data_IF_015650893723
#
_entry.id   IF_015650893723
#
_cell.length_a   1.000
_cell.length_b   1.000
_cell.length_c   1.000
_cell.angle_alpha   90.00
_cell.angle_beta   90.00
_cell.angle_gamma   90.00
#
_symmetry.space_group_name_H-M   'P 1'
#
loop_
_entity.id
_entity.type
_entity.pdbx_description
1 polymer ?
#
# COMPACT_ATOMS: atom_id res chain seq x y z
N UNK A 1 -26.34 12.12 22.27
CA UNK A 1 -26.52 11.68 21.18
C UNK A 1 -27.20 10.05 21.48
N UNK A 2 -28.21 9.69 21.79
CA UNK A 2 -28.65 8.38 22.39
C UNK A 2 -28.94 7.19 21.45
N UNK A 3 -28.92 7.51 20.58
CA UNK A 3 -29.46 6.56 19.80
C UNK A 3 -28.72 5.40 18.69
N UNK A 4 -27.41 5.54 18.73
CA UNK A 4 -26.46 4.75 18.27
C UNK A 4 -26.35 3.19 19.01
N UNK A 5 -26.87 2.93 19.91
CA UNK A 5 -26.58 1.83 20.36
C UNK A 5 -27.90 0.69 20.56
N UNK A 6 -29.06 1.01 19.11
CA UNK A 6 -30.07 0.52 19.13
C UNK A 6 -29.79 -0.25 17.70
N UNK A 7 -29.15 0.22 17.17
CA UNK A 7 -28.92 -0.56 15.69
C UNK A 7 -27.94 -1.30 15.37
N UNK A 8 -27.00 -1.49 16.49
CA UNK A 8 -25.72 -2.64 16.46
C UNK A 8 -26.27 -3.99 16.92
N UNK A 9 -27.30 -3.99 17.61
CA UNK A 9 -27.64 -5.00 18.65
C UNK A 9 -28.03 -6.63 17.93
N UNK A 10 -28.81 -6.81 17.12
CA UNK A 10 -29.40 -8.25 17.13
C UNK A 10 -28.13 -8.75 16.11
N UNK A 11 -28.19 -8.34 14.83
CA UNK A 11 -27.21 -8.92 13.61
C UNK A 11 -25.96 -8.80 13.96
N UNK A 12 -25.31 -8.09 14.70
CA UNK A 12 -24.19 -8.32 14.98
C UNK A 12 -23.89 -9.30 15.73
N UNK A 13 -24.37 -9.40 16.89
CA UNK A 13 -24.24 -10.45 17.83
C UNK A 13 -24.55 -11.31 17.52
N UNK A 14 -24.89 -11.95 16.74
CA UNK A 14 -25.62 -13.32 15.93
C UNK A 14 -24.18 -13.68 14.95
N UNK A 15 -24.05 -12.96 14.07
CA UNK A 15 -22.67 -13.26 13.47
C UNK A 15 -21.41 -13.17 14.23
N UNK A 16 -21.27 -12.58 15.22
CA UNK A 16 -20.14 -12.36 16.04
C UNK A 16 -19.60 -13.39 17.12
N UNK A 17 -20.91 -14.37 17.57
CA UNK A 17 -21.18 -14.97 18.89
C UNK A 17 -20.46 -14.35 19.84
N UNK A 18 -19.67 -15.08 21.10
CA UNK A 18 -18.98 -14.80 22.11
C UNK A 18 -18.59 -13.47 22.00
N UNK A 19 -18.20 -12.40 23.28
CA UNK A 19 -17.72 -11.48 23.18
C UNK A 19 -16.81 -11.13 24.31
N UNK A 20 -15.84 -10.32 24.03
CA UNK A 20 -14.81 -10.42 25.55
C UNK A 20 -13.96 -9.49 25.65
N UNK A 21 -14.58 -9.27 27.32
CA UNK A 21 -14.44 -7.38 27.70
C UNK A 21 -12.94 -7.23 28.28
N UNK A 22 -12.34 -6.65 26.81
CA UNK A 22 -11.09 -6.14 27.11
C UNK A 22 -10.40 -4.71 28.00
N UNK A 23 -10.08 -4.36 29.14
CA UNK A 23 -9.72 -3.45 29.67
C UNK A 23 -8.02 -3.03 29.15
N UNK A 24 -7.83 -1.74 28.38
CA UNK A 24 -6.28 -1.35 28.34
C UNK A 24 -5.96 -0.13 28.42
N UNK A 25 -5.14 -0.07 29.56
CA UNK A 25 -4.62 0.85 30.08
C UNK A 25 -3.97 1.73 28.77
N UNK A 26 -3.74 2.85 28.14
CA UNK A 26 -2.87 3.47 27.16
C UNK A 26 -1.74 3.75 28.20
N UNK A 27 -0.59 3.59 27.24
CA UNK A 27 0.67 4.16 27.57
C UNK A 27 0.52 6.00 27.80
N UNK A 28 1.09 6.07 28.65
CA UNK A 28 1.86 7.36 29.09
C UNK A 28 2.71 8.23 28.16
N UNK A 29 1.97 9.08 27.51
CA UNK A 29 2.85 10.06 27.11
C UNK A 29 3.30 11.13 28.19
N UNK A 30 4.37 11.64 27.68
CA UNK A 30 5.28 12.54 28.17
C UNK A 30 4.11 13.96 28.50
N UNK A 31 3.92 14.37 30.34
CA UNK A 31 2.90 15.08 30.03
C UNK A 31 1.29 14.41 30.35
N UNK A 32 1.62 12.98 30.72
CA UNK A 32 0.00 12.90 31.11
C UNK A 32 0.64 12.51 32.47
N UNK A 33 -0.53 11.96 33.36
CA UNK A 33 -1.31 11.90 34.46
C UNK A 33 -1.23 10.38 34.79
N UNK A 34 -0.33 9.95 35.08
CA UNK A 34 -0.39 8.23 35.34
C UNK A 34 -1.81 7.88 36.50
N UNK A 35 -2.25 8.79 37.30
CA UNK A 35 -3.05 8.49 37.76
C UNK A 35 -4.69 8.72 37.27
N UNK A 36 -4.52 9.70 36.61
CA UNK A 36 -5.38 10.45 35.91
C UNK A 36 -6.26 9.63 34.05
N UNK A 37 -5.09 8.94 33.81
CA UNK A 37 -5.40 7.62 32.85
C UNK A 37 -5.73 6.92 33.23
N UNK A 38 -7.29 6.71 32.68
CA UNK A 38 -8.46 5.60 32.85
C UNK A 38 -8.18 4.34 31.72
N UNK A 39 -8.57 3.03 32.24
CA UNK A 39 -8.41 2.07 31.30
C UNK A 39 -9.63 2.59 30.22
N UNK A 40 -9.55 2.40 28.93
CA UNK A 40 -10.55 2.14 27.89
C UNK A 40 -10.80 0.76 28.04
N UNK A 41 -12.27 0.74 27.98
CA UNK A 41 -12.79 -0.87 27.68
C UNK A 41 -13.39 -0.94 26.53
N UNK A 42 -13.26 -2.12 25.83
CA UNK A 42 -13.43 -2.64 24.20
C UNK A 42 -14.05 -3.75 24.79
N UNK A 43 -15.08 -3.39 23.59
CA UNK A 43 -16.01 -5.44 23.99
C UNK A 43 -15.64 -5.62 22.26
N UNK A 44 -14.58 -7.11 22.22
CA UNK A 44 -14.21 -7.26 21.30
C UNK A 44 -14.70 -8.54 20.71
N UNK A 45 -15.56 -9.12 19.42
CA UNK A 45 -15.54 -10.61 19.37
C UNK A 45 -14.31 -11.66 19.28
N UNK A 46 -14.67 -12.45 20.16
CA UNK A 46 -13.77 -13.64 20.26
C UNK A 46 -12.82 -14.06 19.09
N UNK A 47 -14.01 -14.17 17.64
CA UNK A 47 -13.36 -14.85 16.40
C UNK A 47 -12.08 -13.51 15.96
N UNK A 48 -12.37 -12.66 16.45
CA UNK A 48 -11.81 -10.96 15.90
C UNK A 48 -10.23 -11.51 16.34
N UNK A 49 -10.26 -11.87 18.24
CA UNK A 49 -9.32 -12.36 18.67
C UNK A 49 -8.84 -13.09 18.46
N UNK A 50 -9.00 -14.66 17.99
CA UNK A 50 -8.21 -15.41 17.26
C UNK A 50 -7.85 -15.17 16.10
N UNK A 51 -8.32 -14.23 15.09
CA UNK A 51 -7.95 -14.32 14.05
C UNK A 51 -6.61 -13.15 14.18
N UNK A 52 -6.91 -12.11 14.88
CA UNK A 52 -5.49 -11.37 15.90
C UNK A 52 -4.63 -12.37 15.58
N UNK A 53 -4.56 -13.19 16.88
CA UNK A 53 -3.65 -14.28 17.09
C UNK A 53 -3.17 -15.26 16.32
N UNK A 54 -3.89 -15.37 15.40
CA UNK A 54 -2.89 -16.36 13.98
C UNK A 54 -2.37 -15.19 13.30
N UNK A 55 -2.69 -13.78 13.10
CA UNK A 55 -2.19 -13.05 12.54
C UNK A 55 -0.92 -12.70 13.01
N UNK A 56 -0.73 -12.99 14.25
CA UNK A 56 0.41 -12.54 15.00
C UNK A 56 1.50 -13.84 15.41
N UNK A 57 1.09 -14.83 15.18
CA UNK A 57 1.82 -16.27 15.25
C UNK A 57 2.33 -16.42 13.28
N UNK A 58 1.82 -15.75 12.84
CA UNK A 58 2.00 -16.23 11.12
C UNK A 58 3.11 -15.44 10.69
N UNK A 59 3.25 -13.74 11.64
CA UNK A 59 4.14 -12.52 11.44
C UNK A 59 5.25 -13.00 12.15
N UNK A 60 5.13 -13.66 13.45
CA UNK A 60 6.25 -13.95 14.07
C UNK A 60 7.33 -14.90 13.37
N UNK A 61 6.77 -16.06 12.89
CA UNK A 61 7.07 -16.90 11.95
C UNK A 61 7.89 -16.69 10.96
N UNK A 62 7.15 -16.00 10.05
CA UNK A 62 7.97 -15.08 8.98
C UNK A 62 8.91 -14.65 9.54
N UNK A 63 9.05 -13.90 10.84
CA UNK A 63 10.11 -12.81 10.81
C UNK A 63 11.19 -13.64 11.50
N UNK A 64 10.59 -14.96 12.55
CA UNK A 64 12.02 -16.26 12.69
C UNK A 64 12.77 -16.37 11.45
N UNK A 65 11.73 -17.12 10.46
CA UNK A 65 11.89 -17.42 9.07
C UNK A 65 13.19 -16.77 8.19
N UNK A 66 13.01 -15.14 8.52
CA UNK A 66 14.34 -14.18 7.88
C UNK A 66 15.60 -14.12 8.80
N UNK A 67 15.04 -13.76 10.45
CA UNK A 67 16.41 -13.72 11.11
C UNK A 67 17.03 -15.08 11.06
N UNK A 68 16.88 -15.97 10.84
CA UNK A 68 18.23 -17.04 10.03
C UNK A 68 18.45 -17.40 9.16
N UNK A 69 17.74 -16.51 8.42
CA UNK A 69 18.27 -16.29 6.73
C UNK A 69 19.71 -15.26 6.72
N UNK A 70 19.32 -13.93 7.42
CA UNK A 70 20.48 -13.28 8.07
C UNK A 70 21.30 -13.81 8.68
N UNK A 71 20.84 -14.17 9.80
CA UNK A 71 22.31 -15.03 10.51
C UNK A 71 23.18 -16.08 9.90
N UNK A 72 22.40 -17.03 8.87
CA UNK A 72 23.02 -18.13 7.94
C UNK A 72 23.67 -17.12 6.82
N UNK A 73 23.32 -15.62 6.03
CA UNK A 73 24.15 -14.93 6.02
C UNK A 73 25.21 -14.07 6.48
N UNK A 74 25.26 -13.85 7.31
CA UNK A 74 26.32 -13.41 8.23
C UNK A 74 27.40 -14.10 8.66
N UNK A 75 26.72 -15.41 8.79
CA UNK A 75 28.22 -16.44 9.00
C UNK A 75 28.78 -16.78 7.97
N UNK A 76 28.17 -16.67 6.64
CA UNK A 76 28.54 -16.23 5.29
C UNK A 76 30.08 -15.92 5.03
N UNK A 77 29.71 -15.22 5.21
CA UNK A 77 30.35 -13.84 4.81
C UNK A 77 31.46 -13.59 5.84
N UNK A 78 31.19 -14.11 7.11
CA UNK A 78 32.42 -14.06 8.21
C UNK A 78 33.30 -15.29 8.04
N UNK A 79 32.97 -16.21 7.57
CA UNK A 79 33.41 -17.62 7.14
C UNK A 79 34.48 -17.07 5.57
N UNK A 80 33.91 -16.24 4.60
CA UNK A 80 34.73 -15.77 3.74
C UNK A 80 36.04 -14.60 4.02
N UNK A 81 35.35 -13.77 4.85
CA UNK A 81 36.75 -13.04 5.69
C UNK A 81 37.99 -13.43 6.74
N UNK A 82 37.50 -14.75 7.02
CA UNK A 82 38.24 -15.50 7.68
C UNK A 82 39.43 -16.42 7.05
N UNK A 83 38.79 -16.72 5.47
CA UNK A 83 39.50 -17.53 4.39
C UNK A 83 40.80 -17.37 4.09
N UNK A 84 40.52 -15.53 3.51
CA UNK A 84 41.11 -14.77 2.73
C UNK A 84 40.50 -14.68 0.97
N UNK A 85 39.91 -13.55 0.59
CA UNK A 85 39.18 -13.58 -0.77
C UNK A 85 40.26 -14.03 -1.86
N UNK A 86 39.99 -15.14 -2.36
CA UNK A 86 40.10 -15.21 -3.75
C UNK A 86 38.77 -14.50 -4.81
N UNK A 87 38.94 -14.20 -5.32
CA UNK A 87 38.32 -13.18 -6.61
C UNK A 87 36.58 -14.22 -7.18
N UNK A 88 37.13 -16.09 -6.69
CA UNK A 88 35.97 -16.40 -7.12
C UNK A 88 35.39 -17.15 -6.35
N UNK A 89 35.71 -17.23 -4.78
CA UNK A 89 34.85 -17.34 -3.91
C UNK A 89 33.60 -16.51 -3.40
N UNK A 90 32.13 -17.28 -3.77
CA UNK A 90 30.92 -16.15 -3.58
C UNK A 90 30.05 -17.82 -2.86
N UNK A 91 29.50 -16.22 -2.07
CA UNK A 91 27.93 -17.98 -1.09
C UNK A 91 26.80 -18.06 -2.22
N UNK A 92 26.41 -18.73 -1.51
CA UNK A 92 25.35 -19.17 -2.68
C UNK A 92 23.98 -19.06 -1.53
N UNK A 93 24.65 -18.21 -0.33
CA UNK A 93 23.15 -17.89 0.46
C UNK A 93 23.05 -16.32 0.66
N UNK A 94 22.32 -15.84 -1.07
CA UNK A 94 22.00 -14.42 -0.48
C UNK A 94 20.91 -14.06 0.12
N UNK A 95 21.03 -12.85 0.68
CA UNK A 95 19.36 -12.48 1.10
C UNK A 95 18.23 -12.41 0.32
N UNK A 96 17.27 -12.39 0.78
CA UNK A 96 16.28 -12.57 -0.15
C UNK A 96 16.26 -11.26 -0.78
N UNK A 97 16.68 -11.63 -2.05
CA UNK A 97 16.78 -10.34 -3.03
C UNK A 97 15.30 -9.94 -3.30
N UNK A 98 14.52 -10.14 -2.84
CA UNK A 98 13.01 -9.11 -1.69
C UNK A 98 13.57 -8.70 -0.66
N UNK A 99 13.97 -7.81 -0.37
CA UNK A 99 13.62 -7.18 0.76
C UNK A 99 12.51 -6.13 0.60
N UNK A 100 11.28 -6.91 0.15
CA UNK A 100 9.76 -6.13 -0.36
C UNK A 100 8.93 -6.24 0.57
N UNK A 101 8.89 -6.69 1.84
CA UNK A 101 7.85 -7.20 2.82
C UNK A 101 7.49 -6.25 3.68
N UNK A 102 9.28 -5.42 4.18
CA UNK A 102 9.01 -4.46 4.94
C UNK A 102 8.91 -3.06 4.76
N UNK A 103 9.38 -3.73 3.56
CA UNK A 103 9.37 -1.89 2.87
C UNK A 103 7.55 -1.30 2.52
N UNK A 104 7.08 -2.50 1.90
CA UNK A 104 5.46 -2.19 1.64
C UNK A 104 4.73 -2.31 2.72
N UNK A 105 4.70 -2.41 3.97
CA UNK A 105 4.36 -2.06 5.26
C UNK A 105 4.99 -0.72 5.62
N UNK A 106 6.26 -0.52 5.94
CA UNK A 106 6.76 0.68 6.63
C UNK A 106 6.82 1.99 5.05
N UNK A 107 7.08 1.72 3.96
CA UNK A 107 6.69 2.28 2.58
C UNK A 107 5.49 3.20 2.76
N UNK A 108 4.09 2.45 2.72
CA UNK A 108 3.09 2.98 3.05
C UNK A 108 2.71 3.71 4.29
N UNK A 109 3.32 3.12 5.42
CA UNK A 109 3.12 4.36 6.34
C UNK A 109 3.77 5.61 6.26
N UNK A 110 5.09 5.82 5.41
CA UNK A 110 5.74 6.92 5.26
C UNK A 110 5.29 7.67 3.95
N UNK A 111 4.49 7.17 3.48
CA UNK A 111 4.47 7.66 1.95
C UNK A 111 2.58 8.45 2.79
N UNK A 112 1.89 8.06 4.13
CA UNK A 112 0.76 8.50 4.47
C UNK A 112 1.81 10.38 5.07
N UNK A 113 2.64 10.05 4.86
CA UNK A 113 3.00 11.42 5.74
C UNK A 113 3.64 12.54 4.93
N UNK A 114 4.36 12.01 3.38
CA UNK A 114 4.55 12.76 2.22
C UNK A 114 3.45 13.84 1.70
N UNK A 115 3.92 14.81 1.39
CA UNK A 115 3.07 15.88 0.84
C UNK A 115 3.07 14.68 -0.79
N UNK A 116 1.71 14.20 -1.12
CA UNK A 116 0.72 14.04 -1.97
C UNK A 116 1.56 14.92 -3.64
N UNK A 117 1.88 13.48 -4.54
CA UNK A 117 1.99 14.72 -6.10
C UNK A 117 1.50 15.76 -6.00
N UNK A 118 2.11 16.92 -5.69
CA UNK A 118 1.45 18.13 -6.02
C UNK A 118 1.31 18.77 -6.99
N UNK A 119 -0.28 18.01 -7.39
CA UNK A 119 -0.98 18.48 -8.49
C UNK A 119 -1.77 19.85 -8.21
N UNK A 120 -0.42 20.97 -7.51
CA UNK A 120 -0.98 22.19 -7.70
C UNK A 120 -1.66 22.83 -8.74
N UNK A 121 -1.93 21.74 -9.90
CA UNK A 121 -2.19 22.55 -11.22
C UNK A 121 -3.55 23.32 -11.13
N UNK A 122 -3.50 24.31 -12.04
CA UNK A 122 -4.30 25.76 -12.13
C UNK A 122 -4.99 25.17 -13.23
N UNK A 123 -5.10 23.72 -13.84
CA UNK A 123 -6.31 23.23 -14.54
C UNK A 123 -7.39 22.58 -14.21
N UNK A 124 -8.68 22.71 -14.62
CA UNK A 124 -9.55 22.07 -14.68
C UNK A 124 -9.64 20.54 -14.85
N UNK A 125 -8.89 20.38 -15.90
CA UNK A 125 -9.07 18.89 -16.79
C UNK A 125 -8.20 18.04 -16.99
N UNK A 126 -7.10 17.54 -15.57
CA UNK A 126 -6.04 16.99 -15.72
C UNK A 126 -6.38 15.73 -16.64
N UNK A 127 -4.73 14.94 -17.03
CA UNK A 127 -4.66 13.79 -17.31
C UNK A 127 -3.81 13.20 -16.83
N UNK A 128 -3.61 12.20 -16.71
CA UNK A 128 -1.97 11.43 -15.97
C UNK A 128 -1.88 10.39 -17.04
N UNK A 129 -0.19 10.72 -17.29
CA UNK A 129 0.21 9.35 -18.37
C UNK A 129 0.88 8.83 -16.91
N UNK A 130 0.57 7.54 -17.08
CA UNK A 130 1.35 6.21 -16.38
C UNK A 130 1.93 5.27 -16.57
N UNK A 131 3.58 5.82 -16.51
CA UNK A 131 4.55 4.83 -17.28
C UNK A 131 4.94 3.59 -16.04
N UNK A 132 4.18 2.45 -16.41
CA UNK A 132 4.91 0.83 -15.65
C UNK A 132 5.72 0.64 -16.06
N UNK A 133 6.86 1.00 -16.77
CA UNK A 133 7.88 0.29 -17.45
C UNK A 133 9.34 0.06 -16.32
N UNK A 134 10.11 -0.73 -16.55
CA UNK A 134 11.41 -0.62 -16.07
C UNK A 134 11.51 -0.70 -14.68
N UNK A 135 12.31 0.38 -13.44
CA UNK A 135 12.10 0.22 -11.95
C UNK A 135 10.79 1.15 -11.72
N UNK A 136 9.74 1.57 -12.39
CA UNK A 136 8.28 2.20 -11.84
C UNK A 136 7.74 0.86 -11.70
N UNK A 137 7.72 0.11 -12.52
CA UNK A 137 6.91 -1.59 -12.37
C UNK A 137 6.88 -2.75 -11.60
N UNK A 138 8.61 -2.18 -11.17
CA UNK A 138 9.17 -3.44 -9.65
C UNK A 138 8.19 -2.42 -8.77
N UNK A 139 8.10 -1.41 -8.60
CA UNK A 139 6.98 -0.75 -7.58
C UNK A 139 5.96 -0.30 -7.30
N UNK A 140 5.65 -1.13 -8.25
CA UNK A 140 3.81 -0.65 -9.17
C UNK A 140 2.82 -0.58 -7.83
N UNK A 141 2.88 -1.22 -6.80
CA UNK A 141 2.20 -1.36 -5.61
C UNK A 141 2.22 0.29 -5.02
N UNK A 142 3.49 1.01 -4.61
CA UNK A 142 2.97 2.35 -4.44
C UNK A 142 2.68 3.00 -5.29
N UNK A 143 2.67 2.88 -6.69
CA UNK A 143 2.49 3.79 -8.02
C UNK A 143 0.73 3.33 -7.47
N UNK A 144 0.32 2.39 -7.38
CA UNK A 144 -1.41 2.45 -7.03
C UNK A 144 -2.06 3.20 -6.12
N UNK A 145 -0.85 2.71 -5.09
CA UNK A 145 -1.48 3.54 -3.47
C UNK A 145 -0.93 5.17 -4.26
N UNK A 146 -0.33 5.32 -4.55
CA UNK A 146 -0.02 7.71 -4.84
C UNK A 146 -1.41 7.42 -5.57
N UNK A 147 -1.22 6.83 -6.94
CA UNK A 147 -2.67 7.14 -8.10
C UNK A 147 -3.92 7.24 -7.43
N UNK A 148 -4.32 6.10 -6.41
CA UNK A 148 -5.54 6.00 -5.52
C UNK A 148 -5.96 7.77 -4.66
N UNK A 149 -5.03 7.68 -4.06
CA UNK A 149 -4.71 8.82 -2.99
C UNK A 149 -5.13 10.52 -3.98
N UNK A 150 -3.72 10.38 -5.28
CA UNK A 150 -4.51 11.79 -6.24
C UNK A 150 -5.74 11.38 -6.61
N UNK A 151 -6.11 10.31 -6.62
CA UNK A 151 -7.83 10.40 -7.03
C UNK A 151 -8.83 11.24 -6.11
N UNK A 152 -8.65 10.76 -4.95
CA UNK A 152 -9.90 11.21 -4.29
C UNK A 152 -9.11 12.86 -3.65
N UNK A 153 -8.00 12.96 -3.51
CA UNK A 153 -7.62 14.43 -2.67
C UNK A 153 -7.56 15.35 -4.05
N UNK A 154 -7.08 14.82 -5.15
CA UNK A 154 -6.94 16.22 -6.17
C UNK A 154 -8.37 16.01 -7.21
N UNK A 155 -8.75 15.08 -7.66
CA UNK A 155 -9.76 15.09 -8.74
C UNK A 155 -10.39 15.52 -8.34
N UNK A 156 -11.44 15.31 -7.06
CA UNK A 156 -12.53 15.72 -6.64
C UNK A 156 -12.80 17.29 -6.74
N UNK A 157 -11.63 18.23 -6.84
CA UNK A 157 -11.46 19.58 -7.06
C UNK A 157 -12.06 19.78 -8.82
N UNK A 158 -11.59 19.01 -9.31
CA UNK A 158 -11.08 18.99 -11.04
C UNK A 158 -12.92 18.90 -11.68
N UNK A 159 -12.76 19.78 -12.76
CA UNK A 159 -14.14 19.36 -13.68
C UNK A 159 -14.04 17.90 -13.90
N UNK A 160 -13.01 17.84 -14.47
CA UNK A 160 -13.31 16.16 -15.30
C UNK A 160 -11.67 15.37 -15.51
N UNK A 161 -11.57 14.08 -15.50
CA UNK A 161 -10.01 13.89 -15.56
C UNK A 161 -9.45 12.49 -16.52
N UNK A 162 -8.54 12.35 -16.62
CA UNK A 162 -7.91 11.00 -17.64
C UNK A 162 -7.00 10.62 -17.11
N UNK A 163 -6.93 9.23 -17.62
CA UNK A 163 -5.46 8.40 -17.23
C UNK A 163 -5.37 7.61 -18.16
N UNK A 164 -3.78 7.19 -18.52
CA UNK A 164 -3.42 6.45 -19.66
C UNK A 164 -2.49 5.60 -18.82
N UNK A 165 -2.73 4.63 -19.46
CA UNK A 165 -1.60 3.40 -19.31
C UNK A 165 -1.05 3.29 -20.59
N UNK A 166 0.05 2.14 -20.67
CA UNK A 166 0.64 1.73 -21.92
C UNK A 166 0.19 0.37 -21.44
N UNK A 167 -0.05 -0.15 -23.10
CA UNK A 167 -0.16 -1.67 -22.76
C UNK A 167 0.76 -2.64 -23.06
N UNK A 168 1.21 -3.92 -22.35
CA UNK A 168 2.22 -4.36 -22.15
C UNK A 168 2.48 -5.51 -23.68
N UNK A 169 3.94 -5.57 -24.31
CA UNK A 169 4.27 -5.98 -25.01
C UNK A 169 4.05 -4.82 -26.23
N UNK A 170 2.96 -3.77 -26.39
CA UNK A 170 3.56 -3.28 -27.90
C UNK A 170 4.03 -1.79 -27.10
N UNK A 171 3.93 -1.48 -25.67
CA UNK A 171 4.19 -0.24 -25.81
C UNK A 171 3.09 1.33 -25.76
N UNK A 172 2.04 1.16 -26.42
CA UNK A 172 0.74 1.75 -26.99
C UNK A 172 0.06 2.44 -26.10
N UNK A 173 -0.17 3.79 -25.81
CA UNK A 173 -1.70 4.38 -24.59
C UNK A 173 -2.31 3.57 -24.97
N UNK A 174 -3.08 3.69 -23.93
CA UNK A 174 -4.66 2.90 -23.67
C UNK A 174 -5.41 4.18 -22.15
N UNK A 175 -6.15 4.77 -23.32
CA UNK A 175 -7.15 5.68 -22.48
C UNK A 175 -7.85 4.47 -20.77
N UNK A 176 -7.98 4.88 -19.97
CA UNK A 176 -9.13 4.18 -18.93
C UNK A 176 -10.40 4.09 -19.22
N UNK A 177 -10.90 5.98 -19.84
CA UNK A 177 -12.08 5.69 -20.11
C UNK A 177 -12.02 6.10 -21.65
N UNK A 178 -13.45 6.47 -22.25
CA UNK A 178 -13.57 6.67 -23.81
C UNK A 178 -13.34 8.42 -23.92
N UNK A 179 -14.07 9.01 -22.85
CA UNK A 179 -13.70 10.69 -23.04
C UNK A 179 -13.26 11.05 -21.60
N UNK A 180 -12.81 12.24 -21.29
CA UNK A 180 -12.98 12.81 -20.03
C UNK A 180 -13.91 12.85 -18.80
N UNK A 181 -13.46 11.80 -17.87
CA UNK A 181 -14.61 11.52 -17.03
C UNK A 181 -14.71 12.48 -15.76
N UNK A 182 -16.03 13.00 -15.57
CA UNK A 182 -16.06 14.08 -14.41
C UNK A 182 -16.04 13.36 -13.02
N UNK A 183 -15.42 14.41 -12.04
CA UNK A 183 -15.25 13.82 -10.92
C UNK A 183 -16.67 12.74 -9.93
N UNK A 184 -17.27 12.05 -10.57
CA UNK A 184 -18.15 11.33 -9.55
C UNK A 184 -18.04 10.00 -8.90
N UNK A 185 -18.32 9.38 -7.98
CA UNK A 185 -18.19 8.31 -7.18
C UNK A 185 -18.14 7.39 -7.93
N UNK A 186 -19.04 7.06 -8.93
CA UNK A 186 -19.06 5.64 -9.66
C UNK A 186 -17.64 5.71 -11.18
N UNK A 187 -17.10 7.03 -11.54
CA UNK A 187 -15.84 7.08 -11.77
C UNK A 187 -14.79 7.12 -11.39
N UNK A 188 -14.75 7.52 -9.72
CA UNK A 188 -13.85 7.24 -9.01
C UNK A 188 -13.83 5.51 -8.69
N UNK A 189 -14.97 4.82 -8.24
CA UNK A 189 -14.61 3.40 -8.55
C UNK A 189 -14.01 2.66 -9.49
N UNK A 190 -14.61 2.89 -10.98
CA UNK A 190 -14.40 2.67 -12.33
C UNK A 190 -12.78 2.66 -12.11
N UNK A 191 -12.28 3.89 -12.05
CA UNK A 191 -10.91 4.50 -12.18
C UNK A 191 -9.89 3.93 -10.96
N UNK A 192 -10.21 3.47 -9.65
CA UNK A 192 -9.43 2.33 -8.39
C UNK A 192 -9.67 0.65 -9.29
N UNK A 193 -11.20 0.52 -9.97
CA UNK A 193 -10.58 -0.94 -10.65
C UNK A 193 -9.79 -1.11 -11.93
N UNK A 194 -9.60 -0.11 -12.54
CA UNK A 194 -8.11 -0.10 -13.52
C UNK A 194 -7.31 -0.02 -13.05
N UNK A 195 -6.79 1.40 -12.06
CA UNK A 195 -5.49 1.57 -10.97
C UNK A 195 -5.24 -0.05 -10.85
N UNK A 196 -6.18 -0.93 -10.22
CA UNK A 196 -5.23 -1.92 -9.32
C UNK A 196 -5.56 -3.05 -10.83
N UNK A 197 -6.32 -3.03 -11.79
CA UNK A 197 -5.46 -3.53 -12.97
C UNK A 197 -4.15 -3.40 -13.64
N UNK A 198 -3.53 -2.78 -13.00
CA UNK A 198 -1.97 -1.63 -13.72
C UNK A 198 -1.15 -3.25 -13.59
N UNK A 199 -0.50 -3.38 -14.33
CA UNK A 199 0.79 -4.87 -14.45
C UNK A 199 2.10 -4.05 -15.25
N UNK A 200 2.63 -4.32 -14.32
CA UNK A 200 4.55 -3.75 -15.06
C UNK A 200 4.80 -4.26 -16.24
N UNK A 201 5.40 -3.45 -16.97
CA UNK A 201 5.67 -3.39 -18.50
C UNK A 201 6.87 -3.95 -18.31
N UNK A 202 7.39 -5.05 -19.42
CA UNK A 202 8.46 -5.47 -20.07
C UNK A 202 9.41 -4.41 -20.86
N UNK A 203 8.88 -3.31 -21.93
CA UNK A 203 9.70 -2.40 -22.41
C UNK A 203 9.26 -1.04 -22.01
N UNK A 204 9.88 0.40 -22.52
CA UNK A 204 9.36 1.26 -22.81
C UNK A 204 8.56 1.47 -23.02
N UNK A 205 7.37 2.50 -22.53
CA UNK A 205 5.60 3.01 -23.52
C UNK A 205 6.47 4.04 -24.19
N UNK A 206 5.59 4.31 -25.15
CA UNK A 206 5.46 4.95 -26.34
C UNK A 206 5.11 6.37 -25.75
N UNK A 207 5.77 6.85 -24.70
CA UNK A 207 5.83 8.26 -24.11
C UNK A 207 5.28 9.52 -25.02
N UNK A 208 6.05 9.78 -26.34
CA UNK A 208 5.17 11.05 -27.43
C UNK A 208 3.87 10.71 -27.93
N UNK A 209 3.66 9.04 -28.17
CA UNK A 209 2.33 8.74 -28.45
C UNK A 209 1.13 9.18 -27.30
N UNK A 210 0.96 8.73 -25.68
CA UNK A 210 0.93 8.90 -24.86
C UNK A 210 0.24 10.49 -24.72
N UNK A 211 1.52 11.42 -25.00
CA UNK A 211 1.28 13.32 -24.92
C UNK A 211 0.54 13.58 -26.37
N UNK A 212 0.44 12.71 -27.42
CA UNK A 212 -0.08 13.03 -28.01
C UNK A 212 -1.76 13.09 -27.89
N UNK A 213 -1.86 11.88 -27.37
CA UNK A 213 -4.08 11.26 -27.11
C UNK A 213 -3.76 12.28 -25.82
N UNK A 214 -2.82 13.03 -25.20
CA UNK A 214 -3.40 13.39 -23.85
C UNK A 214 -3.43 14.76 -23.78
N UNK A 215 -3.18 15.42 -24.91
CA UNK A 215 -3.44 16.51 -26.11
C UNK A 215 -4.54 16.51 -26.68
N UNK A 216 -4.89 15.68 -26.83
CA UNK A 216 -5.97 15.05 -27.51
C UNK A 216 -7.52 15.41 -27.18
N UNK A 217 -7.28 15.58 -26.01
CA UNK A 217 -8.65 15.50 -24.55
C UNK A 217 -8.52 16.51 -24.02
#
# INVERSE_FOLDING_TARGET
>A
VPALGKFVGSRFLQDSGSFVSIFMRPQTTLGSDPSATMPVHYNIARADIQRFHRMCQSYIEAGQEHMDLFSATLRSLQSLVARGHSEDEHVNLMLPHTYQAFDEVEGVMMEVEQPMIPLNTAGSNPVLIVDTSGMTGRHITYLKAALKRVLYAQMASKSSFQLIRFTQGTGEPRLWAKEMAPPTEAAFQAAEDWIEGLTPMASCGKLLSAIHYAMAH
#
